data_IF_697176970094
#
_entry.id   IF_697176970094
#
_cell.length_a   1.000
_cell.length_b   1.000
_cell.length_c   1.000
_cell.angle_alpha   90.00
_cell.angle_beta   90.00
_cell.angle_gamma   90.00
#
_symmetry.space_group_name_H-M   'P 1'
#
loop_
_entity.id
_entity.type
_entity.pdbx_description
1 polymer ?
#
# COMPACT_ATOMS: atom_id res chain seq x y z
N UNK A 1 -3.99 0.96 18.36
CA UNK A 1 -2.83 0.36 17.02
C UNK A 1 -3.49 0.99 15.70
N UNK A 2 -2.51 1.15 14.59
CA UNK A 2 -3.24 2.21 13.48
C UNK A 2 -2.45 1.24 12.57
N UNK A 3 -3.57 0.66 11.12
CA UNK A 3 -3.56 -0.58 11.18
C UNK A 3 -3.85 0.33 9.31
N UNK A 4 -2.95 0.26 8.25
CA UNK A 4 -3.14 0.29 7.04
C UNK A 4 -4.47 0.14 6.24
N UNK A 5 -5.04 -0.88 6.72
CA UNK A 5 -6.68 -1.15 6.06
C UNK A 5 -7.76 -0.44 6.47
N UNK A 6 -7.29 0.30 7.85
CA UNK A 6 -8.58 0.95 8.06
C UNK A 6 -8.20 2.52 7.94
N UNK A 7 -7.64 3.05 7.39
CA UNK A 7 -6.95 4.15 6.62
C UNK A 7 -7.43 3.88 5.42
N UNK A 8 -6.87 2.68 4.28
CA UNK A 8 -7.48 2.60 3.23
C UNK A 8 -9.10 2.60 3.25
N UNK A 9 -9.77 1.69 4.03
CA UNK A 9 -11.13 1.38 3.74
C UNK A 9 -11.84 2.92 4.05
N UNK A 10 -11.77 4.03 5.38
CA UNK A 10 -12.14 5.67 5.27
C UNK A 10 -11.61 6.10 4.35
N UNK A 11 -10.67 6.34 3.62
CA UNK A 11 -10.31 6.87 2.74
C UNK A 11 -10.68 7.04 1.56
N UNK A 12 -11.69 5.57 1.37
CA UNK A 12 -12.24 4.88 -0.03
C UNK A 12 -13.61 5.56 0.48
N UNK A 13 -14.15 5.60 1.40
CA UNK A 13 -15.19 6.16 1.70
C UNK A 13 -15.43 7.00 1.64
N UNK A 14 -14.40 8.11 2.01
CA UNK A 14 -14.31 9.36 1.87
C UNK A 14 -14.73 10.05 0.39
N UNK A 15 -13.55 9.19 -0.38
CA UNK A 15 -13.55 9.66 -2.00
C UNK A 15 -14.73 9.18 -2.66
N UNK A 16 -15.58 8.80 -2.35
CA UNK A 16 -16.88 7.85 -2.68
C UNK A 16 -17.47 9.28 -2.51
N UNK A 17 -17.81 9.46 -1.39
CA UNK A 17 -18.70 10.79 -0.83
C UNK A 17 -18.36 11.55 -1.43
N UNK A 18 -17.10 12.80 -1.36
CA UNK A 18 -16.97 13.54 -2.23
C UNK A 18 -17.25 13.12 -3.89
N UNK A 19 -17.03 12.76 -4.29
CA UNK A 19 -17.28 12.37 -6.14
C UNK A 19 -19.19 12.30 -5.82
N UNK A 20 -19.38 11.87 -4.97
CA UNK A 20 -20.84 12.00 -4.63
C UNK A 20 -21.57 13.05 -4.10
N UNK A 21 -20.85 14.30 -3.74
CA UNK A 21 -21.75 15.21 -3.31
C UNK A 21 -21.23 16.62 -3.12
N UNK A 22 -19.87 16.50 -3.83
CA UNK A 22 -18.46 17.65 -4.13
C UNK A 22 -18.91 18.55 -3.27
N UNK A 23 -18.90 18.11 -2.09
CA UNK A 23 -18.43 18.69 -0.43
C UNK A 23 -17.42 19.00 0.04
N UNK A 24 -16.21 19.91 0.57
CA UNK A 24 -15.40 20.04 1.16
C UNK A 24 -15.03 19.20 2.56
N UNK A 25 -15.30 19.19 3.02
CA UNK A 25 -15.55 18.12 3.88
C UNK A 25 -14.98 16.74 3.40
N UNK A 26 -15.84 16.73 2.63
CA UNK A 26 -15.28 14.73 2.18
C UNK A 26 -13.99 14.98 1.82
N UNK A 27 -13.54 16.50 0.93
CA UNK A 27 -11.94 16.67 0.59
C UNK A 27 -11.29 16.74 1.66
N UNK A 28 -11.36 17.51 2.58
CA UNK A 28 -10.50 17.72 3.47
C UNK A 28 -10.41 16.14 4.22
N UNK A 29 -11.13 15.28 4.18
CA UNK A 29 -11.00 14.09 5.05
C UNK A 29 -10.13 13.15 3.69
N UNK A 30 -10.63 12.96 2.58
CA UNK A 30 -9.80 12.83 1.50
C UNK A 30 -8.05 12.46 1.67
N UNK A 31 -7.84 14.06 2.10
CA UNK A 31 -6.30 14.41 1.76
C UNK A 31 -6.22 14.20 3.09
N UNK A 32 -6.38 14.87 4.16
CA UNK A 32 -5.71 14.49 5.59
C UNK A 32 -5.77 12.76 5.64
N UNK A 33 -6.67 12.16 5.12
CA UNK A 33 -6.48 10.24 5.26
C UNK A 33 -5.30 9.91 4.36
N UNK A 34 -4.80 10.48 3.18
CA UNK A 34 -3.73 10.60 2.37
C UNK A 34 -2.38 11.05 3.08
N UNK A 35 -2.52 12.56 3.28
CA UNK A 35 -1.40 12.28 4.29
C UNK A 35 -0.90 11.06 5.19
N UNK A 36 -1.92 11.22 5.98
CA UNK A 36 -1.55 10.05 7.37
C UNK A 36 -1.05 8.62 6.75
N UNK A 37 -1.70 8.51 5.56
CA UNK A 37 -0.96 6.95 5.03
C UNK A 37 0.07 7.08 4.37
N UNK A 38 0.51 8.32 3.85
CA UNK A 38 1.92 8.47 3.05
C UNK A 38 2.95 8.75 4.34
N UNK A 39 2.52 10.08 5.03
CA UNK A 39 3.80 9.37 6.22
C UNK A 39 4.00 8.61 7.12
N UNK A 40 3.07 7.28 7.51
CA UNK A 40 3.56 6.57 8.37
C UNK A 40 3.69 5.34 7.86
N UNK A 41 3.17 5.02 6.59
CA UNK A 41 3.09 3.45 5.98
C UNK A 41 4.45 3.82 4.94
N UNK A 42 5.13 4.83 4.37
CA UNK A 42 5.84 4.74 3.55
C UNK A 42 7.18 5.33 3.99
N UNK A 43 7.81 4.38 5.39
CA UNK A 43 8.81 5.55 6.20
C UNK A 43 9.86 5.45 5.51
N UNK A 44 10.58 6.89 5.74
CA UNK A 44 11.85 7.61 5.85
C UNK A 44 12.97 6.74 5.86
N UNK A 45 12.69 5.73 7.15
CA UNK A 45 13.66 4.84 7.26
C UNK A 45 14.25 4.14 6.68
N UNK A 46 13.40 3.81 5.51
CA UNK A 46 13.77 2.81 4.23
C UNK A 46 14.09 3.48 3.36
N UNK A 47 13.10 3.87 2.22
CA UNK A 47 13.09 4.26 1.05
C UNK A 47 12.41 5.42 1.82
N UNK A 48 11.20 5.53 2.05
CA UNK A 48 9.77 7.04 1.99
C UNK A 48 9.00 6.47 0.34
N UNK A 49 9.17 5.68 -0.40
CA UNK A 49 8.91 5.30 -1.44
C UNK A 49 8.24 3.98 -1.22
N UNK A 50 8.58 2.94 -0.49
CA UNK A 50 7.87 1.53 -0.82
C UNK A 50 6.81 1.18 0.94
N UNK A 51 6.06 0.96 0.09
CA UNK A 51 4.54 0.19 1.09
C UNK A 51 5.59 -0.30 2.40
N UNK A 52 5.49 -0.08 3.97
CA UNK A 52 5.45 -1.23 5.11
C UNK A 52 4.71 -1.05 5.89
N UNK A 53 4.02 -2.21 6.45
CA UNK A 53 3.40 -1.77 7.76
C UNK A 53 4.31 -1.88 8.80
N UNK A 54 4.45 -0.43 9.08
CA UNK A 54 5.68 -0.22 9.86
C UNK A 54 5.71 -0.98 11.45
N UNK A 55 4.58 -1.24 12.13
CA UNK A 55 4.12 -2.10 13.36
C UNK A 55 4.59 -2.89 13.63
N UNK A 56 4.77 -3.89 12.13
CA UNK A 56 5.25 -5.36 12.45
C UNK A 56 6.12 -6.02 11.79
N UNK A 57 6.18 -5.50 10.42
CA UNK A 57 6.97 -5.68 9.72
C UNK A 57 8.43 -5.82 9.61
N UNK A 58 9.19 -4.77 10.16
CA UNK A 58 10.65 -4.50 10.76
C UNK A 58 11.06 -5.78 11.82
N UNK A 59 10.49 -5.70 12.68
CA UNK A 59 10.38 -6.89 13.75
C UNK A 59 9.68 -8.31 13.76
N UNK A 60 8.77 -8.73 12.21
CA UNK A 60 8.77 -10.03 11.69
C UNK A 60 7.45 -10.78 12.45
N UNK A 61 6.43 -9.47 12.97
CA UNK A 61 5.99 -9.77 13.96
C UNK A 61 4.27 -9.95 13.11
N UNK A 62 4.15 -9.84 12.03
CA UNK A 62 2.85 -9.61 11.29
C UNK A 62 2.18 -11.18 11.50
N UNK A 63 1.25 -10.95 11.48
CA UNK A 63 0.46 -11.96 11.40
C UNK A 63 -0.55 -12.23 9.87
N UNK A 64 -0.91 -13.23 9.42
CA UNK A 64 -1.33 -13.26 8.13
C UNK A 64 -2.24 -11.84 7.84
N UNK A 65 -2.95 -11.52 8.67
CA UNK A 65 -4.33 -10.19 8.18
C UNK A 65 -3.65 -8.59 8.04
N UNK A 66 -2.27 -8.63 8.76
CA UNK A 66 -1.61 -7.58 8.82
C UNK A 66 -0.46 -7.90 7.66
N UNK A 67 -0.39 -8.97 6.66
CA UNK A 67 0.12 -8.88 5.51
C UNK A 67 -0.52 -8.96 4.52
N UNK A 68 -1.71 -9.23 4.27
CA UNK A 68 -2.82 -9.09 3.31
C UNK A 68 -2.76 -7.84 3.08
N UNK A 69 -2.65 -7.03 4.13
CA UNK A 69 -3.34 -5.40 4.41
C UNK A 69 -2.91 -4.06 3.53
N UNK A 70 -1.39 -5.18 2.94
CA UNK A 70 -0.52 -4.28 2.05
C UNK A 70 -1.09 -4.25 0.79
N UNK A 71 -1.60 -5.58 0.06
CA UNK A 71 -3.11 -6.32 -0.75
C UNK A 71 -4.19 -5.88 -0.97
N UNK A 72 -4.91 -4.75 0.39
CA UNK A 72 -5.85 -4.93 0.52
C UNK A 72 -5.61 -2.71 0.04
N UNK A 73 -4.67 -2.32 0.60
CA UNK A 73 -4.63 -0.70 0.77
C UNK A 73 -4.53 -0.14 -1.21
N UNK A 74 -3.41 -1.12 -1.92
CA UNK A 74 -2.55 -0.70 -2.84
C UNK A 74 -4.23 -0.69 -4.41
N UNK A 75 -4.89 -1.83 -4.33
CA UNK A 75 -6.04 -1.66 -5.05
C UNK A 75 -7.52 -0.21 -4.83
N UNK A 76 -7.41 -0.03 -3.54
CA UNK A 76 -7.62 1.25 -3.24
C UNK A 76 -7.28 2.51 -2.86
N UNK A 77 -5.65 2.66 -3.54
CA UNK A 77 -4.96 3.90 -3.56
C UNK A 77 -5.39 4.01 -4.48
N UNK A 78 -5.41 2.91 -5.45
CA UNK A 78 -5.77 3.27 -7.21
C UNK A 78 -7.14 3.68 -7.27
N UNK A 79 -7.88 3.17 -6.72
CA UNK A 79 -9.46 3.45 -7.20
C UNK A 79 -9.76 4.94 -6.48
N UNK A 80 -8.99 5.38 -5.50
CA UNK A 80 -9.05 6.91 -4.81
C UNK A 80 -8.21 7.66 -5.99
N UNK A 81 -7.24 7.15 -6.10
CA UNK A 81 -6.36 8.33 -7.27
C UNK A 81 -6.96 8.44 -8.83
N UNK A 82 -8.32 7.55 -9.17
CA UNK A 82 -9.18 7.66 -10.27
C UNK A 82 -10.31 8.45 -10.12
N UNK A 83 -11.07 8.63 -8.36
CA UNK A 83 -12.32 9.21 -8.46
C UNK A 83 -12.07 10.56 -8.01
N UNK A 84 -10.59 10.54 -7.63
CA UNK A 84 -10.35 12.07 -7.16
C UNK A 84 -8.84 12.24 -7.59
N UNK A 85 -9.47 13.05 -8.37
CA UNK A 85 -7.96 13.28 -9.55
C UNK A 85 -6.47 13.71 -9.50
N UNK A 86 -6.95 14.56 -8.40
CA UNK A 86 -5.42 15.62 -8.15
C UNK A 86 -4.97 14.87 -6.91
N UNK A 87 -5.58 13.94 -6.88
CA UNK A 87 -4.91 12.83 -5.76
C UNK A 87 -3.68 11.80 -6.25
N UNK A 88 -3.76 11.99 -8.14
CA UNK A 88 -2.67 11.00 -8.11
C UNK A 88 -1.68 10.78 -8.42
N UNK A 89 -1.24 12.70 -8.46
CA UNK A 89 0.89 12.53 -8.51
C UNK A 89 0.69 12.47 -7.01
N UNK A 90 0.25 12.12 -6.02
CA UNK A 90 0.62 11.47 -4.50
C UNK A 90 0.56 10.35 -4.29
N UNK A 91 -0.07 9.48 -5.29
CA UNK A 91 -0.42 8.28 -5.22
C UNK A 91 0.24 7.27 -5.84
N UNK A 92 -0.32 7.45 -6.91
CA UNK A 92 0.81 6.95 -8.24
C UNK A 92 1.92 6.18 -8.07
N UNK A 93 3.26 7.47 -7.89
CA UNK A 93 4.60 7.34 -7.25
C UNK A 93 4.57 5.98 -6.73
N UNK A 94 4.47 6.16 -5.75
CA UNK A 94 4.12 5.24 -4.53
C UNK A 94 3.97 3.91 -4.52
N UNK A 95 2.43 3.58 -5.67
CA UNK A 95 2.12 2.44 -5.57
C UNK A 95 3.13 2.07 -7.05
N UNK A 96 3.92 2.59 -7.88
CA UNK A 96 4.99 2.47 -8.78
C UNK A 96 6.25 1.98 -8.39
N UNK A 97 6.82 2.84 -7.13
CA UNK A 97 7.58 2.31 -5.87
C UNK A 97 8.11 0.83 -5.65
N UNK A 98 6.90 0.75 -4.86
CA UNK A 98 6.04 -0.38 -4.09
C UNK A 98 5.97 -1.28 -5.19
N UNK A 99 5.75 -1.24 -6.13
CA UNK A 99 5.27 -2.73 -7.23
C UNK A 99 6.80 -2.78 -7.65
N UNK A 100 7.85 -2.09 -7.80
CA UNK A 100 9.13 -2.40 -8.30
C UNK A 100 10.23 -3.25 -7.16
N UNK A 101 9.94 -2.55 -5.90
CA UNK A 101 10.21 -3.42 -4.68
C UNK A 101 9.74 -4.53 -4.61
N UNK A 102 8.41 -4.51 -4.74
CA UNK A 102 7.65 -6.29 -4.39
C UNK A 102 8.64 -6.97 -5.65
N UNK A 103 8.63 -6.30 -6.98
CA UNK A 103 8.58 -8.09 -7.65
C UNK A 103 10.43 -8.07 -7.65
N UNK A 104 11.33 -7.28 -7.40
CA UNK A 104 12.79 -7.70 -7.00
C UNK A 104 12.39 -8.15 -5.62
N UNK A 105 11.70 -8.25 -4.86
CA UNK A 105 11.39 -9.24 -3.51
C UNK A 105 10.84 -10.43 -4.04
N UNK A 106 10.82 -11.24 -5.07
CA UNK A 106 9.92 -12.35 -5.72
C UNK A 106 11.35 -12.75 -6.89
N UNK A 107 12.52 -12.77 -6.24
CA UNK A 107 13.68 -13.77 -6.05
C UNK A 107 13.72 -15.21 -4.95
N UNK A 108 12.98 -15.21 -4.31
CA UNK A 108 12.85 -16.79 -3.47
C UNK A 108 12.95 -18.09 -4.29
N UNK A 109 13.44 -19.00 -3.26
CA UNK A 109 13.03 -20.62 -3.72
C UNK A 109 13.38 -20.89 -4.89
N UNK A 110 14.05 -20.10 -6.05
CA UNK A 110 14.35 -20.64 -7.63
C UNK A 110 12.91 -20.91 -8.11
N UNK A 111 12.26 -19.94 -7.64
CA UNK A 111 10.87 -20.31 -8.31
C UNK A 111 10.01 -18.74 -8.13
N UNK A 112 10.71 -17.62 -8.34
CA UNK A 112 10.67 -16.50 -7.65
C UNK A 112 9.44 -16.00 -6.57
N UNK A 113 9.19 -17.19 -5.60
CA UNK A 113 8.52 -16.23 -4.44
C UNK A 113 8.69 -15.28 -3.85
N UNK A 114 7.56 -14.52 -3.68
CA UNK A 114 8.03 -12.80 -3.13
C UNK A 114 8.01 -13.27 -1.41
N UNK A 115 8.70 -12.31 -0.92
CA UNK A 115 8.67 -11.96 0.51
C UNK A 115 7.71 -11.10 1.04
N UNK A 116 7.76 -10.41 2.10
CA UNK A 116 6.70 -9.19 2.65
C UNK A 116 7.47 -8.07 2.74
N UNK A 117 9.00 -8.04 3.04
CA UNK A 117 9.84 -6.81 3.50
C UNK A 117 10.16 -6.10 1.80
N UNK A 118 9.84 -6.05 1.27
CA UNK A 118 9.50 -5.06 0.07
C UNK A 118 10.87 -4.34 -0.07
N UNK A 119 10.53 -3.44 1.00
CA UNK A 119 12.00 -2.33 0.71
C UNK A 119 13.45 -2.67 1.12
N UNK A 120 13.56 -3.97 1.32
CA UNK A 120 14.90 -4.74 0.99
C UNK A 120 15.34 -5.12 -0.37
N UNK A 121 14.25 -4.84 -1.31
CA UNK A 121 14.75 -5.00 -2.54
C UNK A 121 14.84 -6.59 -2.65
N UNK A 122 14.79 -7.55 -2.06
CA UNK A 122 15.34 -8.61 -1.86
C UNK A 122 14.21 -9.52 -1.34
N UNK A 123 14.58 -10.94 -1.56
CA UNK A 123 13.62 -12.31 -0.52
C UNK A 123 14.04 -12.03 0.63
N UNK A 124 12.77 -11.82 1.18
CA UNK A 124 13.69 -11.88 2.88
C UNK A 124 13.42 -13.11 3.61
N UNK A 125 13.20 -13.97 2.68
CA UNK A 125 13.69 -15.77 3.20
C UNK A 125 12.60 -16.45 3.92
N UNK A 126 10.80 -15.57 3.94
CA UNK A 126 9.61 -15.67 4.48
C UNK A 126 9.14 -16.80 3.11
N UNK A 127 7.72 -17.15 3.56
CA UNK A 127 7.03 -17.78 2.72
C UNK A 127 5.60 -17.88 2.68
N UNK A 128 4.82 -17.32 2.55
CA UNK A 128 3.19 -17.42 2.64
C UNK A 128 2.33 -17.34 0.76
N UNK A 129 1.11 -17.82 1.66
CA UNK A 129 0.17 -17.37 0.46
C UNK A 129 -0.38 -15.71 0.26
N UNK A 130 -0.02 -15.30 1.48
CA UNK A 130 -0.80 -14.12 1.51
C UNK A 130 0.53 -12.77 0.72
N UNK A 131 1.64 -13.57 1.13
CA UNK A 131 2.89 -12.77 -0.02
C UNK A 131 2.58 -12.50 -1.47
N UNK A 132 2.26 -13.60 -1.66
CA UNK A 132 1.89 -13.80 -3.07
C UNK A 132 0.86 -13.12 -3.91
N UNK A 133 -0.39 -13.17 -2.69
CA UNK A 133 -1.48 -12.27 -3.11
C UNK A 133 -0.97 -10.95 -3.18
N UNK A 134 -0.44 -10.20 -2.24
CA UNK A 134 -0.16 -9.15 -1.70
C UNK A 134 1.00 -8.32 -3.18
N UNK A 135 2.34 -8.93 -3.63
CA UNK A 135 2.97 -9.27 -4.54
C UNK A 135 1.80 -8.73 -5.94
N UNK A 136 0.93 -9.68 -6.39
CA UNK A 136 0.05 -10.00 -7.39
C UNK A 136 -0.89 -8.25 -7.03
N UNK A 137 -1.34 -8.19 -5.98
CA UNK A 137 -2.62 -6.96 -5.89
C UNK A 137 -1.09 -5.58 -6.18
N UNK A 138 -0.24 -5.29 -5.40
CA UNK A 138 0.44 -4.45 -5.86
C UNK A 138 0.99 -4.17 -7.55
N UNK A 139 1.66 -5.25 -8.13
CA UNK A 139 1.61 -5.12 -9.34
C UNK A 139 0.55 -4.74 -10.12
N UNK A 140 -0.48 -4.86 -10.01
CA UNK A 140 -2.02 -4.77 -11.02
C UNK A 140 -2.36 -3.49 -10.22
N UNK A 141 -2.43 -2.73 -9.13
CA UNK A 141 -2.37 -1.43 -8.57
C UNK A 141 -2.03 -0.25 -9.67
N UNK A 142 -0.40 -0.86 -9.86
CA UNK A 142 0.39 0.23 -9.89
C UNK A 142 0.47 0.28 -11.80
N UNK A 143 -0.32 -0.34 -12.50
CA UNK A 143 -0.05 -0.33 -14.13
C UNK A 143 -1.72 0.30 -14.55
N UNK A 144 -1.59 2.01 -14.50
CA UNK A 144 -2.42 2.79 -15.08
C UNK A 144 -2.06 4.38 -15.86
#
# INVERSE_FOLDING_TARGET
MQWSYNYGAYRTGAAYMYNNTEKDEWKEAVDGLIDRLLDQFFPEEYDGETFAEYLCEPNSLCNFNEILSNGIVAPRLTSVALIVPDTYDQIFPKLQASAQAAALSCSGVGNNTCGIKWYTEEWDQSISMEQQIIATNILLSSYQ
#
